data_IF_423858662909
#
_entry.id   IF_423858662909
#
_cell.length_a   1.000
_cell.length_b   1.000
_cell.length_c   1.000
_cell.angle_alpha   90.00
_cell.angle_beta   90.00
_cell.angle_gamma   90.00
#
_symmetry.space_group_name_H-M   'P 1'
#
loop_
_entity.id
_entity.type
_entity.pdbx_description
1 polymer ?
#
# COMPACT_ATOMS: atom_id res chain seq x y z
N UNK A 1 -20.02 0.58 3.67
CA UNK A 1 -20.24 -0.67 3.65
C UNK A 1 -20.60 -1.58 4.02
N UNK A 2 -21.80 -1.91 3.62
CA UNK A 2 -22.74 -2.84 4.57
C UNK A 2 -22.44 -3.93 5.19
N UNK A 3 -21.17 -4.53 5.28
CA UNK A 3 -20.43 -5.36 6.20
C UNK A 3 -19.89 -6.59 4.97
N UNK A 4 -20.13 -6.38 3.49
CA UNK A 4 -19.53 -6.89 2.92
C UNK A 4 -18.17 -6.81 2.35
N UNK A 5 -17.42 -7.93 3.00
CA UNK A 5 -15.85 -7.95 2.45
C UNK A 5 -15.38 -7.67 1.10
N UNK A 6 -14.59 -6.88 0.72
CA UNK A 6 -14.68 -6.67 -0.63
C UNK A 6 -13.09 -8.23 -0.61
N UNK A 7 -13.29 -9.05 -2.12
CA UNK A 7 -12.57 -10.70 -1.97
C UNK A 7 -10.76 -9.94 -1.92
N UNK A 8 -10.60 -8.51 -2.44
CA UNK A 8 -8.98 -8.19 -2.07
C UNK A 8 -8.21 -8.26 -1.15
N UNK A 9 -9.23 -7.95 -0.25
CA UNK A 9 -9.12 -7.40 1.56
C UNK A 9 -8.26 -8.63 1.75
N UNK A 10 -8.82 -9.76 1.63
CA UNK A 10 -8.34 -11.38 2.33
C UNK A 10 -6.84 -11.30 1.69
N UNK A 11 -6.28 -11.26 0.75
CA UNK A 11 -5.08 -11.84 0.17
C UNK A 11 -5.72 -12.73 -0.89
N UNK A 12 -4.28 -13.21 -1.40
CA UNK A 12 -4.13 -14.36 -2.59
C UNK A 12 -4.47 -13.60 -3.83
N UNK A 13 -3.65 -12.71 -3.73
CA UNK A 13 -3.68 -11.80 -5.04
C UNK A 13 -2.67 -12.24 -6.14
N UNK A 14 -3.08 -11.51 -7.90
CA UNK A 14 -2.11 -11.81 -8.47
C UNK A 14 -1.76 -10.45 -9.08
N UNK A 15 0.02 -10.11 -9.20
CA UNK A 15 0.03 -9.16 -9.88
C UNK A 15 0.74 -9.11 -11.40
N UNK A 16 -0.03 -8.14 -12.44
CA UNK A 16 1.00 -8.41 -13.57
C UNK A 16 2.47 -7.76 -13.40
N UNK A 17 3.43 -8.66 -13.91
CA UNK A 17 4.93 -7.99 -13.87
C UNK A 17 4.59 -7.20 -14.16
N UNK A 18 4.23 -6.46 -15.14
CA UNK A 18 4.89 -5.36 -15.44
C UNK A 18 4.21 -3.94 -14.47
N UNK A 19 3.12 -4.36 -13.84
CA UNK A 19 2.97 -3.76 -12.46
C UNK A 19 3.94 -3.61 -11.25
N UNK A 20 4.39 -4.81 -10.73
CA UNK A 20 5.59 -5.16 -10.13
C UNK A 20 6.55 -4.81 -10.34
N UNK A 21 7.12 -4.60 -11.64
CA UNK A 21 8.35 -4.03 -11.89
C UNK A 21 8.35 -2.53 -12.25
N UNK A 22 7.06 -2.01 -12.46
CA UNK A 22 6.91 -0.40 -11.84
C UNK A 22 6.62 0.22 -10.32
N UNK A 23 6.02 -0.71 -9.96
CA UNK A 23 6.24 -0.60 -8.51
C UNK A 23 7.56 -0.36 -7.69
N UNK A 24 8.28 -1.28 -7.88
CA UNK A 24 10.02 -1.24 -7.74
C UNK A 24 11.09 -0.24 -8.33
N UNK A 25 10.56 0.15 -9.82
CA UNK A 25 10.78 0.95 -10.11
C UNK A 25 10.91 2.24 -9.34
N UNK A 26 9.64 2.41 -8.93
CA UNK A 26 8.83 3.76 -8.15
C UNK A 26 10.08 3.77 -6.86
N UNK A 27 10.27 2.67 -6.02
CA UNK A 27 10.71 2.43 -5.11
C UNK A 27 11.78 2.84 -5.21
N UNK A 28 12.63 2.39 -6.05
CA UNK A 28 14.43 2.70 -6.73
C UNK A 28 14.42 3.95 -6.75
N UNK A 29 13.40 5.01 -7.39
CA UNK A 29 13.87 6.37 -7.95
C UNK A 29 13.56 7.03 -6.47
N UNK A 30 12.76 6.81 -5.53
CA UNK A 30 12.25 7.82 -4.54
C UNK A 30 13.48 7.08 -3.19
N UNK A 31 14.27 5.90 -3.49
CA UNK A 31 15.17 6.04 -2.34
C UNK A 31 16.27 7.40 -2.12
N UNK A 32 16.47 7.36 -0.93
CA UNK A 32 16.19 6.67 0.26
C UNK A 32 14.77 7.24 1.20
N UNK A 33 14.07 7.99 0.35
CA UNK A 33 12.54 7.93 0.57
C UNK A 33 11.55 6.88 0.65
N UNK A 34 10.78 6.81 1.08
CA UNK A 34 9.43 5.59 1.08
C UNK A 34 8.59 6.37 0.04
N UNK A 35 8.37 5.53 -1.08
CA UNK A 35 7.30 5.08 -2.01
C UNK A 35 6.03 4.89 -1.80
N UNK A 36 5.15 5.03 -2.46
CA UNK A 36 4.05 4.95 -2.38
C UNK A 36 2.79 4.92 -3.35
N UNK A 37 1.60 4.33 -3.58
CA UNK A 37 0.80 4.59 -4.60
C UNK A 37 -0.26 3.40 -4.39
N UNK A 38 -1.36 3.63 -5.36
CA UNK A 38 -2.36 2.52 -5.22
C UNK A 38 -2.26 1.83 -6.43
N UNK A 39 -2.52 0.58 -6.38
CA UNK A 39 -2.80 -0.55 -7.51
C UNK A 39 -4.58 -1.20 -7.30
N UNK A 40 -4.27 -1.19 -8.54
CA UNK A 40 -5.94 -1.23 -9.18
C UNK A 40 -6.02 -2.38 -9.69
N UNK A 41 -7.45 -2.76 -9.81
CA UNK A 41 -7.46 -4.41 -11.08
C UNK A 41 -8.90 -4.35 -11.08
N UNK A 42 -9.61 -5.07 -12.46
CA UNK A 42 -10.99 -4.82 -12.43
C UNK A 42 -11.48 -5.89 -11.01
N UNK A 43 -12.93 -4.95 -11.25
CA UNK A 43 -13.67 -5.47 -10.24
C UNK A 43 -14.42 -7.13 -10.57
N UNK A 44 -14.30 -7.05 -11.32
CA UNK A 44 -14.92 -8.65 -12.27
C UNK A 44 -13.95 -9.77 -11.90
N UNK A 45 -12.89 -9.36 -11.55
CA UNK A 45 -11.56 -10.18 -11.37
C UNK A 45 -10.93 -9.79 -9.70
N UNK A 46 -11.34 -10.41 -8.81
CA UNK A 46 -11.43 -9.94 -8.05
C UNK A 46 -9.85 -9.97 -7.21
N UNK A 47 -9.42 -10.67 -7.95
CA UNK A 47 -7.14 -11.35 -7.55
C UNK A 47 -6.74 -10.59 -8.49
N UNK A 48 -7.05 -10.19 -9.15
CA UNK A 48 -6.00 -9.51 -10.55
C UNK A 48 -5.78 -8.02 -9.66
N UNK A 49 -4.45 -7.73 -10.01
CA UNK A 49 -3.59 -6.45 -9.63
C UNK A 49 -3.27 -6.17 -11.61
N UNK A 50 -3.84 -5.48 -11.88
CA UNK A 50 -3.42 -4.86 -13.63
C UNK A 50 -3.14 -3.56 -13.46
N UNK A 51 -2.60 -2.60 -13.03
CA UNK A 51 -2.64 -1.18 -13.51
C UNK A 51 -2.06 -0.55 -11.58
N UNK A 52 -1.46 0.75 -11.65
CA UNK A 52 -1.03 1.69 -10.81
C UNK A 52 -0.93 2.76 -10.93
N UNK A 53 -1.29 3.67 -9.75
CA UNK A 53 -1.12 4.92 -9.77
C UNK A 53 0.20 5.48 -8.77
N UNK A 54 0.83 6.29 -8.89
CA UNK A 54 2.00 6.53 -8.29
C UNK A 54 1.85 7.69 -7.65
N UNK A 55 1.85 7.79 -6.23
CA UNK A 55 1.61 9.22 -5.29
C UNK A 55 2.58 9.57 -4.44
N UNK A 56 2.52 11.08 -4.68
CA UNK A 56 3.26 11.99 -3.56
C UNK A 56 3.44 11.14 -2.42
N UNK A 57 4.94 11.00 -1.23
CA UNK A 57 5.21 11.10 -0.20
C UNK A 57 4.85 12.15 0.57
N UNK A 58 4.08 12.78 1.62
CA UNK A 58 4.13 13.64 2.09
C UNK A 58 4.36 13.96 3.21
N UNK A 59 4.95 13.19 3.53
CA UNK A 59 5.81 13.14 5.18
C UNK A 59 6.48 13.93 5.74
N UNK A 60 7.57 14.64 5.05
CA UNK A 60 8.31 15.22 4.79
C UNK A 60 7.30 16.99 5.38
N UNK A 61 6.25 17.31 4.31
CA UNK A 61 5.61 18.26 4.79
C UNK A 61 5.01 18.09 5.80
N UNK A 62 3.81 17.33 5.97
CA UNK A 62 3.44 17.26 7.82
C UNK A 62 4.53 17.28 8.98
N UNK A 63 5.81 16.51 8.79
CA UNK A 63 6.50 16.63 9.23
C UNK A 63 7.20 18.65 9.72
N UNK A 64 7.30 18.99 8.76
CA UNK A 64 7.73 20.51 8.85
C UNK A 64 6.55 21.32 9.63
N UNK A 65 5.17 20.59 9.30
CA UNK A 65 4.04 21.53 9.71
C UNK A 65 3.76 21.41 11.26
N UNK A 66 3.80 20.01 12.05
CA UNK A 66 3.88 19.93 12.81
C UNK A 66 4.41 18.56 13.08
N UNK A 67 5.86 18.86 13.41
CA UNK A 67 6.96 17.51 14.14
C UNK A 67 6.70 16.94 15.24
N UNK A 68 5.30 17.18 15.65
CA UNK A 68 5.35 16.41 17.11
C UNK A 68 4.42 15.21 16.79
N UNK A 69 3.11 15.97 16.13
CA UNK A 69 2.40 14.55 16.10
C UNK A 69 2.90 14.04 14.32
N UNK A 70 4.07 14.33 13.96
CA UNK A 70 4.77 13.56 13.16
C UNK A 70 5.91 13.66 12.99
N UNK A 71 6.39 13.13 13.93
CA UNK A 71 8.03 13.04 14.13
C UNK A 71 8.77 12.33 13.02
N UNK A 72 8.09 11.57 12.43
CA UNK A 72 9.20 10.94 11.31
C UNK A 72 8.86 11.61 9.67
N UNK A 73 9.57 11.49 9.09
CA UNK A 73 10.58 12.50 7.92
C UNK A 73 9.92 10.83 6.77
N UNK A 74 10.43 10.86 5.53
CA UNK A 74 9.67 9.99 3.98
C UNK A 74 10.65 9.43 4.35
N UNK A 75 11.65 9.30 5.20
CA UNK A 75 12.80 8.23 4.91
C UNK A 75 12.77 7.22 6.00
N UNK A 76 11.38 6.89 6.98
CA UNK A 76 10.96 6.04 7.84
C UNK A 76 9.47 6.46 7.95
N UNK A 77 8.95 6.79 6.92
CA UNK A 77 7.13 7.31 7.27
C UNK A 77 6.70 7.69 5.67
N UNK A 78 5.18 7.29 5.18
CA UNK A 78 4.50 7.46 4.60
C UNK A 78 3.49 8.35 4.79
N UNK A 79 2.58 9.50 3.59
CA UNK A 79 1.41 9.90 3.72
C UNK A 79 0.76 10.54 3.11
N UNK A 80 -0.35 9.69 2.37
CA UNK A 80 -0.66 9.86 1.21
C UNK A 80 -2.18 10.84 1.80
N UNK A 81 -1.98 12.02 0.82
CA UNK A 81 -3.24 13.24 1.04
C UNK A 81 -4.20 12.79 1.20
N UNK A 82 -5.16 12.18 2.68
CA UNK A 82 -6.32 11.72 2.63
C UNK A 82 -7.91 11.69 1.50
N UNK A 83 -7.75 13.00 1.49
CA UNK A 83 -8.73 13.81 0.68
C UNK A 83 -8.49 12.99 -0.87
N UNK A 84 -7.29 12.93 -1.50
CA UNK A 84 -6.92 11.73 -2.45
C UNK A 84 -7.36 10.56 -2.15
N UNK A 85 -6.82 10.10 -1.23
CA UNK A 85 -7.37 8.81 -1.10
C UNK A 85 -8.46 8.71 -1.24
N UNK A 86 -9.18 9.51 -0.50
CA UNK A 86 -10.70 9.01 -0.87
C UNK A 86 -11.53 9.15 -2.12
N UNK A 87 -11.03 10.70 -2.96
CA UNK A 87 -11.61 10.44 -3.90
C UNK A 87 -10.90 9.25 -5.26
N UNK A 88 -9.77 8.83 -5.12
CA UNK A 88 -9.19 7.65 -5.82
C UNK A 88 -10.10 6.64 -5.45
N UNK A 89 -10.29 6.22 -4.22
CA UNK A 89 -11.11 5.08 -3.96
C UNK A 89 -12.51 4.70 -4.61
N UNK A 90 -12.94 6.33 -4.38
CA UNK A 90 -14.29 6.62 -5.23
C UNK A 90 -14.40 6.25 -6.05
N UNK A 91 -13.41 7.28 -7.05
CA UNK A 91 -13.63 6.59 -8.75
C UNK A 91 -13.44 5.15 -9.03
N UNK A 92 -12.09 4.72 -8.46
CA UNK A 92 -12.05 3.58 -8.82
C UNK A 92 -13.23 2.68 -8.75
N UNK A 93 -14.08 2.70 -7.37
CA UNK A 93 -15.44 2.02 -7.19
C UNK A 93 -16.43 2.08 -8.33
N UNK A 94 -16.48 3.82 -8.77
CA UNK A 94 -17.78 4.06 -9.74
C UNK A 94 -16.68 3.49 -11.29
N UNK A 95 -15.54 3.73 -11.79
CA UNK A 95 -15.45 2.94 -12.38
C UNK A 95 -15.15 1.71 -12.91
N UNK A 96 -15.75 0.90 -11.85
CA UNK A 96 -15.29 -0.59 -11.78
C UNK A 96 -13.89 -1.45 -11.92
N UNK A 97 -13.10 -0.16 -11.73
CA UNK A 97 -11.85 -0.38 -11.14
C UNK A 97 -11.18 0.04 -10.29
N UNK A 98 -11.55 -1.04 -9.29
CA UNK A 98 -10.92 -0.75 -7.66
C UNK A 98 -9.85 -0.46 -7.21
N UNK A 99 -9.17 0.52 -6.26
CA UNK A 99 -8.39 0.44 -5.33
C UNK A 99 -8.17 -0.94 -4.66
N UNK A 100 -7.38 -2.01 -4.78
CA UNK A 100 -6.75 -3.11 -4.35
C UNK A 100 -6.13 -3.18 -3.30
N UNK A 101 -4.94 -2.30 -3.95
CA UNK A 101 -3.59 -1.99 -2.40
C UNK A 101 -3.68 -0.86 -2.78
N UNK A 102 -3.05 -0.86 -1.53
CA UNK A 102 -1.96 0.24 -1.11
C UNK A 102 -0.90 0.18 -1.04
N UNK A 103 0.50 0.28 -1.95
CA UNK A 103 2.00 0.15 -1.90
C UNK A 103 2.63 1.22 -1.23
N UNK A 104 3.61 0.43 -0.28
CA UNK A 104 5.05 1.35 -0.19
C UNK A 104 5.97 0.84 -0.26
N UNK A 105 7.38 1.57 -0.02
CA UNK A 105 8.35 0.60 0.24
C UNK A 105 8.84 1.63 1.32
N UNK A 106 10.26 0.46 2.38
CA UNK A 106 10.97 0.47 3.11
C UNK A 106 12.46 0.82 2.83
N UNK A 107 13.01 1.70 3.34
CA UNK A 107 14.43 1.84 2.73
C UNK A 107 15.08 1.51 3.94
N UNK A 108 16.21 0.57 3.36
CA UNK A 108 17.28 -0.16 4.43
C UNK A 108 16.47 -0.95 5.51
N UNK A 109 15.30 -1.68 5.24
CA UNK A 109 14.35 -2.07 6.35
C UNK A 109 13.82 -3.48 5.56
N UNK A 110 13.57 -4.44 6.33
CA UNK A 110 12.75 -5.71 5.87
C UNK A 110 11.24 -4.77 5.25
N UNK A 111 10.78 -5.91 4.30
CA UNK A 111 9.48 -5.85 3.73
C UNK A 111 8.58 -6.15 5.06
N UNK A 112 8.45 -5.97 5.98
CA UNK A 112 7.67 -6.25 6.99
C UNK A 112 6.52 -5.13 6.67
N UNK A 113 5.34 -5.42 7.60
CA UNK A 113 4.39 -4.35 8.23
C UNK A 113 4.84 -3.99 9.73
N UNK A 114 5.33 -2.96 9.82
CA UNK A 114 5.65 -1.93 10.53
C UNK A 114 4.41 -1.52 11.77
N UNK A 115 5.11 -1.28 12.98
CA UNK A 115 4.08 -0.72 13.81
C UNK A 115 3.22 0.26 13.46
N UNK A 116 4.06 0.98 12.95
CA UNK A 116 3.99 2.27 12.34
C UNK A 116 2.71 2.23 11.24
N UNK A 117 2.90 1.08 10.18
CA UNK A 117 2.10 1.09 9.71
C UNK A 117 0.68 0.57 9.88
N UNK A 118 1.07 -0.31 10.98
CA UNK A 118 -0.35 -0.95 11.68
C UNK A 118 -1.40 0.10 12.35
N UNK A 119 -0.34 0.98 13.00
CA UNK A 119 -1.22 2.21 13.59
C UNK A 119 -2.07 3.37 12.34
N UNK A 120 -1.46 3.21 11.27
CA UNK A 120 -1.68 3.83 10.09
C UNK A 120 -3.17 3.63 9.62
N UNK A 121 -2.83 2.46 9.41
CA UNK A 121 -4.15 1.66 8.57
C UNK A 121 -5.14 0.63 9.35
N UNK A 122 -5.31 0.96 10.81
CA UNK A 122 -6.05 0.01 11.68
C UNK A 122 -6.68 1.09 12.64
N UNK A 123 -7.51 0.79 13.30
CA UNK A 123 -7.91 1.30 14.50
C UNK A 123 -8.93 0.57 15.19
N UNK A 124 -9.28 0.77 16.61
CA UNK A 124 -10.28 -0.27 17.01
C UNK A 124 -10.42 -1.65 16.54
N UNK A 125 -9.89 -2.26 15.80
CA UNK A 125 -9.72 -3.42 15.31
C UNK A 125 -10.73 -3.56 13.73
N UNK A 126 -10.62 -2.04 13.01
CA UNK A 126 -11.07 -1.82 11.77
C UNK A 126 -10.20 -1.90 10.83
N UNK A 127 -10.43 -1.92 9.98
CA UNK A 127 -9.27 -1.52 8.68
C UNK A 127 -9.70 0.12 8.31
N UNK A 128 -9.09 0.64 8.05
CA UNK A 128 -9.07 2.09 7.44
C UNK A 128 -9.91 2.69 5.85
N UNK A 129 -8.91 1.73 5.42
CA UNK A 129 -9.15 1.27 3.61
C UNK A 129 -9.36 0.25 3.03
N UNK A 130 -10.62 -0.08 2.28
CA UNK A 130 -11.01 -1.37 2.35
C UNK A 130 -9.96 -1.61 0.77
N UNK A 131 -8.76 -1.96 1.15
CA UNK A 131 -7.71 -2.97 0.49
C UNK A 131 -6.64 -3.72 1.57
N UNK A 132 -5.68 -4.36 0.40
CA UNK A 132 -4.45 -5.00 1.08
C UNK A 132 -3.36 -3.95 0.95
N UNK A 133 -2.36 -4.30 1.10
CA UNK A 133 -1.07 -3.51 1.16
C UNK A 133 0.36 -4.45 0.76
N UNK A 134 1.17 -3.53 -0.08
CA UNK A 134 2.21 -4.36 -0.75
C UNK A 134 3.25 -3.44 0.29
N UNK A 135 4.31 -4.16 0.51
CA UNK A 135 5.64 -3.69 0.94
C UNK A 135 6.77 -4.00 -0.04
N UNK A 136 7.76 -3.18 -0.12
CA UNK A 136 8.92 -3.23 -1.36
C UNK A 136 10.31 -3.23 -0.55
N UNK A 137 10.53 -3.71 -0.47
CA UNK A 137 11.98 -3.84 0.46
C UNK A 137 13.41 -3.16 -0.26
N UNK A 138 13.72 -1.92 -0.23
CA UNK A 138 14.97 -1.09 -0.96
C UNK A 138 16.31 -1.32 0.09
N UNK A 139 17.49 -1.79 -0.06
CA UNK A 139 18.54 -2.16 0.84
C UNK A 139 19.54 -1.81 -0.58
N UNK A 140 20.12 -0.70 0.43
CA UNK A 140 21.33 -0.36 -0.18
C UNK A 140 21.47 0.10 -1.83
N UNK A 141 20.30 0.65 -2.35
CA UNK A 141 19.52 1.32 -3.51
C UNK A 141 18.57 -0.21 -4.57
N UNK A 142 18.94 -0.99 -3.56
CA UNK A 142 18.65 -2.76 -4.86
C UNK A 142 17.12 -3.21 -3.91
N UNK A 143 16.29 -3.69 -5.12
CA UNK A 143 14.85 -4.45 -4.52
C UNK A 143 15.70 -5.27 -3.43
N UNK A 144 15.15 -5.01 -2.53
CA UNK A 144 15.50 -7.07 -1.46
C UNK A 144 14.41 -8.31 -1.80
N UNK A 145 13.06 -7.98 -1.18
CA UNK A 145 11.85 -8.45 -1.12
C UNK A 145 10.89 -7.64 -1.35
N UNK A 146 9.49 -8.39 -1.28
CA UNK A 146 7.92 -7.78 -1.61
C UNK A 146 7.41 -8.96 -0.53
N UNK A 147 6.20 -7.95 -0.56
CA UNK A 147 5.28 -9.05 0.55
C UNK A 147 4.20 -8.47 0.44
N UNK A 148 2.83 -9.15 0.30
CA UNK A 148 1.97 -8.44 0.71
C UNK A 148 1.04 -9.03 2.09
N UNK A 149 0.63 -8.11 2.88
CA UNK A 149 0.01 -8.18 3.81
C UNK A 149 -1.55 -7.99 4.06
N UNK A 150 -2.30 -8.37 4.86
CA UNK A 150 -3.82 -7.93 4.56
C UNK A 150 -3.58 -8.06 6.72
N UNK A 151 -5.03 -6.99 6.63
CA UNK A 151 -5.74 -6.96 7.74
C UNK A 151 -6.16 -8.23 8.37
N UNK A 152 -5.56 -8.47 9.69
CA UNK A 152 -6.79 -9.36 10.97
C UNK A 152 -7.81 -9.02 11.32
N UNK A 153 -8.86 -9.21 11.06
CA UNK A 153 -9.88 -8.83 11.16
C UNK A 153 -10.64 -8.82 12.61
N UNK A 154 -10.94 -7.95 13.29
CA UNK A 154 -11.11 -7.55 14.93
C UNK A 154 -9.80 -7.65 15.83
N UNK A 155 -8.66 -7.06 14.66
CA UNK A 155 -7.47 -6.45 15.58
C UNK A 155 -6.96 -5.42 15.03
N UNK A 156 -5.97 -4.84 15.46
CA UNK A 156 -5.15 -3.43 14.73
C UNK A 156 -3.80 -4.40 13.82
N UNK A 157 -3.74 -5.97 14.01
CA UNK A 157 -2.83 -6.13 13.22
C UNK A 157 -2.75 -6.96 11.83
N UNK A 158 -1.92 -7.01 11.00
CA UNK A 158 -1.39 -7.58 9.91
C UNK A 158 -1.17 -8.78 9.82
N UNK A 159 -1.13 -9.69 8.74
CA UNK A 159 -0.46 -11.10 8.12
C UNK A 159 -0.23 -11.18 7.13
N UNK A 160 0.74 -11.63 7.17
CA UNK A 160 1.19 -11.79 4.99
C UNK A 160 0.15 -13.05 4.49
N UNK A 161 -0.29 -12.20 3.17
CA UNK A 161 -0.49 -13.49 2.17
C UNK A 161 0.06 -13.73 0.77
N UNK A 162 -0.56 -14.77 0.12
CA UNK A 162 0.44 -14.99 -1.15
C UNK A 162 0.15 -13.75 -2.17
N UNK A 163 1.22 -13.17 -2.62
CA UNK A 163 1.36 -12.28 -4.24
C UNK A 163 1.88 -13.19 -5.12
N UNK A 164 1.11 -13.75 -6.27
CA UNK A 164 1.63 -14.55 -7.19
C UNK A 164 1.95 -13.12 -8.53
N UNK A 165 3.41 -13.71 -9.20
CA UNK A 165 3.31 -12.47 -10.01
C UNK A 165 3.18 -13.33 -10.85
N UNK A 166 2.06 -12.11 -12.00
CA UNK A 166 1.95 -13.49 -13.17
C UNK A 166 2.85 -12.23 -14.31
N UNK A 167 2.89 -13.70 -15.01
CA UNK A 167 4.15 -13.13 -15.99
C UNK A 167 2.88 -12.82 -17.47
N UNK A 168 3.48 -12.30 -18.47
CA UNK A 168 2.95 -11.41 -19.91
C UNK A 168 2.53 -13.37 -20.89
#
# INVERSE_FOLDING_TARGET
MSGESLPWISGDLEIEKSVMDEIEQHALEGYPSESCGFVFGPADQPALLDALQREANEADKYHRLDPVTFPRTSNTYFKINELRAARTFEQGQNDGRPVKVIYHSHCDAGAYFSDEDSATFANEGQLMWPCAYIVVSVMNGEVAERRLWVHEPGTNGFRESTLTIREP
#
